data_IF_382476110733
#
_entry.id   IF_382476110733
#
_cell.length_a   1.000
_cell.length_b   1.000
_cell.length_c   1.000
_cell.angle_alpha   90.00
_cell.angle_beta   90.00
_cell.angle_gamma   90.00
#
_symmetry.space_group_name_H-M   'P 1'
#
loop_
_entity.id
_entity.type
_entity.pdbx_description
1 polymer ?
#
# COMPACT_ATOMS: atom_id res chain seq x y z
N UNK A 1 3.60 -13.89 -18.55
CA UNK A 1 4.84 -13.57 -18.09
C UNK A 1 4.13 -12.43 -16.48
N UNK A 2 4.52 -12.77 -15.33
CA UNK A 2 3.94 -12.98 -13.63
C UNK A 2 4.39 -11.53 -13.23
N UNK A 3 3.35 -11.00 -13.90
CA UNK A 3 3.86 -9.35 -12.81
C UNK A 3 3.21 -9.09 -11.69
N UNK A 4 1.75 -10.01 -11.40
CA UNK A 4 1.91 -10.26 -9.88
C UNK A 4 2.53 -10.79 -8.96
N UNK A 5 3.45 -11.53 -9.30
CA UNK A 5 4.68 -11.97 -8.56
C UNK A 5 5.94 -11.25 -8.17
N UNK A 6 6.12 -10.59 -9.54
CA UNK A 6 6.78 -9.57 -9.42
C UNK A 6 6.80 -7.74 -8.82
N UNK A 7 5.37 -7.53 -8.72
CA UNK A 7 4.44 -6.43 -8.27
C UNK A 7 5.13 -6.75 -6.96
N UNK A 8 4.29 -8.15 -6.42
CA UNK A 8 5.05 -8.56 -4.70
C UNK A 8 6.39 -8.68 -4.25
N UNK A 9 7.03 -9.34 -5.05
CA UNK A 9 8.58 -9.28 -5.01
C UNK A 9 9.43 -7.95 -4.54
N UNK A 10 8.91 -7.17 -5.33
CA UNK A 10 9.08 -5.63 -5.21
C UNK A 10 8.79 -4.55 -4.68
N UNK A 11 7.08 -5.08 -3.68
CA UNK A 11 6.41 -4.76 -2.76
C UNK A 11 7.53 -3.90 -1.48
N UNK A 12 8.40 -4.30 -1.14
CA UNK A 12 9.03 -3.52 0.23
C UNK A 12 9.89 -2.60 -0.52
N UNK A 13 10.89 -2.97 -1.56
CA UNK A 13 11.66 -1.69 -2.14
C UNK A 13 11.04 -0.52 -2.64
N UNK A 14 9.75 -0.95 -3.15
CA UNK A 14 8.74 0.39 -4.07
C UNK A 14 8.00 0.70 -2.29
N UNK A 15 7.66 0.35 -1.68
CA UNK A 15 7.21 1.07 -0.61
C UNK A 15 8.31 2.08 0.21
N UNK A 16 9.38 1.21 0.11
CA UNK A 16 10.58 2.30 0.91
C UNK A 16 11.06 3.24 0.03
N UNK A 17 11.11 3.36 -0.82
CA UNK A 17 11.39 4.32 -1.94
C UNK A 17 10.42 4.43 -3.37
N UNK A 18 9.17 4.90 -3.39
CA UNK A 18 8.14 5.04 -4.25
C UNK A 18 8.77 5.34 -5.35
N UNK A 19 9.43 6.17 -5.60
CA UNK A 19 10.16 6.96 -6.53
C UNK A 19 11.65 6.03 -7.43
N UNK A 20 11.43 4.83 -6.91
CA UNK A 20 12.95 3.83 -7.45
C UNK A 20 12.68 3.91 -9.22
N UNK A 21 14.22 3.58 -9.35
CA UNK A 21 14.45 3.69 -10.85
C UNK A 21 13.94 2.36 -11.67
N UNK A 22 13.61 2.40 -12.65
CA UNK A 22 13.15 1.61 -13.31
C UNK A 22 14.71 0.20 -13.74
N UNK A 23 15.51 1.00 -14.48
CA UNK A 23 16.72 0.19 -14.22
C UNK A 23 16.99 -0.23 -13.06
N UNK A 24 16.98 0.27 -11.78
CA UNK A 24 17.47 -1.07 -10.61
C UNK A 24 16.55 -1.96 -10.17
N UNK A 25 15.18 -2.18 -10.67
CA UNK A 25 14.52 -3.19 -10.70
C UNK A 25 15.01 -4.20 -11.64
N UNK A 26 15.18 -3.90 -12.57
CA UNK A 26 15.79 -4.27 -14.16
C UNK A 26 17.14 -5.06 -13.49
N UNK A 27 18.01 -4.56 -12.83
CA UNK A 27 19.17 -4.74 -12.37
C UNK A 27 19.01 -5.77 -11.56
N UNK A 28 18.43 -5.65 -10.66
CA UNK A 28 17.99 -6.54 -9.15
C UNK A 28 17.25 -7.88 -9.91
N UNK A 29 16.11 -7.77 -10.81
CA UNK A 29 15.52 -9.10 -11.19
C UNK A 29 16.44 -10.06 -12.27
N UNK A 30 17.58 -9.01 -12.97
CA UNK A 30 18.53 -10.26 -13.91
C UNK A 30 19.46 -10.45 -12.61
N UNK A 31 20.36 -9.53 -11.69
CA UNK A 31 21.11 -10.72 -11.02
C UNK A 31 20.50 -11.27 -10.05
N UNK A 32 19.14 -11.43 -9.65
CA UNK A 32 18.66 -12.21 -8.12
C UNK A 32 18.26 -13.30 -8.74
N UNK A 33 17.50 -13.10 -9.86
CA UNK A 33 16.86 -14.63 -10.58
C UNK A 33 17.19 -15.07 -11.84
N UNK A 34 17.99 -14.02 -12.19
CA UNK A 34 18.50 -14.18 -13.63
C UNK A 34 17.45 -14.19 -14.47
N UNK A 35 16.64 -13.51 -14.57
CA UNK A 35 15.45 -13.34 -15.21
C UNK A 35 15.58 -12.18 -16.29
N UNK A 36 15.41 -12.25 -17.62
CA UNK A 36 15.56 -11.34 -18.90
C UNK A 36 13.98 -10.28 -18.45
N UNK A 37 14.55 -9.61 -17.88
CA UNK A 37 13.13 -8.76 -17.36
C UNK A 37 13.27 -7.11 -18.20
N UNK A 38 12.31 -7.10 -18.78
CA UNK A 38 12.02 -5.76 -19.57
C UNK A 38 11.55 -4.24 -19.32
N UNK A 39 12.06 -3.67 -19.42
CA UNK A 39 11.59 -1.91 -18.98
C UNK A 39 10.51 -1.85 -18.90
N UNK A 40 9.37 -2.57 -19.74
CA UNK A 40 8.20 -2.46 -19.83
C UNK A 40 7.24 -3.66 -18.25
N UNK A 41 7.77 -4.31 -18.35
CA UNK A 41 7.53 -5.20 -17.13
C UNK A 41 7.75 -4.94 -15.68
N UNK A 42 9.21 -4.07 -15.75
CA UNK A 42 9.36 -3.01 -14.41
C UNK A 42 8.58 -2.25 -14.06
N UNK A 43 8.30 -1.43 -15.20
CA UNK A 43 6.93 -0.49 -14.88
C UNK A 43 5.91 -1.08 -14.18
N UNK A 44 5.31 -1.95 -15.11
CA UNK A 44 3.80 -2.83 -14.72
C UNK A 44 4.30 -2.83 -13.42
N UNK A 45 5.19 -4.18 -12.85
CA UNK A 45 5.56 -4.76 -11.74
C UNK A 45 5.41 -3.35 -10.80
N UNK A 46 6.15 -2.08 -10.75
CA UNK A 46 6.19 -1.02 -10.05
C UNK A 46 4.70 -0.14 -9.89
N UNK A 47 4.18 -0.66 -10.51
CA UNK A 47 2.97 0.66 -10.83
C UNK A 47 2.06 -0.78 -9.88
N UNK A 48 1.72 -2.16 -10.18
CA UNK A 48 1.04 -2.77 -9.75
C UNK A 48 1.51 -3.12 -7.85
N UNK A 49 2.61 -2.66 -7.70
CA UNK A 49 3.31 -2.58 -6.17
C UNK A 49 2.40 -1.18 -5.52
N UNK A 50 2.69 0.21 -6.20
CA UNK A 50 2.34 1.09 -5.41
C UNK A 50 0.55 1.03 -5.51
N UNK A 51 -0.03 0.19 -6.32
CA UNK A 51 -1.86 0.09 -6.50
C UNK A 51 -1.97 -0.37 -5.43
N UNK A 52 -1.13 -1.60 -5.12
CA UNK A 52 -1.66 -2.71 -4.03
C UNK A 52 -1.14 -2.02 -2.45
N UNK A 53 -0.45 -0.87 -2.77
CA UNK A 53 -0.02 -0.40 -1.03
C UNK A 53 -0.68 1.09 -0.72
N UNK A 54 -1.23 1.50 -2.05
CA UNK A 54 -2.36 2.45 -2.05
C UNK A 54 -3.77 2.49 -1.43
N UNK A 55 -3.92 0.62 -2.20
CA UNK A 55 -5.17 -0.20 -1.69
C UNK A 55 -5.41 -0.13 -0.20
N UNK A 56 -4.15 -0.77 0.28
CA UNK A 56 -3.96 -1.26 1.47
C UNK A 56 -3.89 0.12 2.61
N UNK A 57 -3.72 1.31 2.32
CA UNK A 57 -3.90 2.55 3.34
C UNK A 57 -5.10 2.72 2.69
N UNK A 58 -6.07 2.73 2.01
CA UNK A 58 -7.57 3.39 1.64
C UNK A 58 -8.42 2.50 2.53
N UNK A 59 -7.84 1.01 2.65
CA UNK A 59 -8.65 -0.08 3.62
C UNK A 59 -8.27 0.23 5.21
N UNK A 60 -7.20 0.54 5.26
CA UNK A 60 -6.76 1.25 6.81
C UNK A 60 -7.79 2.88 7.42
N UNK A 61 -7.31 3.36 6.68
CA UNK A 61 -8.04 4.64 6.75
C UNK A 61 -9.72 4.75 6.97
N UNK A 62 -10.56 3.44 5.95
CA UNK A 62 -11.46 3.32 6.05
C UNK A 62 -11.95 2.55 7.53
N UNK A 63 -11.34 1.66 7.82
CA UNK A 63 -11.45 0.99 9.29
C UNK A 63 -11.12 1.71 10.33
N UNK A 64 -10.32 2.79 10.18
CA UNK A 64 -10.41 3.81 11.62
C UNK A 64 -11.59 4.64 11.33
N UNK A 65 -12.22 5.10 10.20
CA UNK A 65 -13.62 6.03 10.20
C UNK A 65 -14.49 5.34 10.53
N UNK A 66 -14.47 3.68 10.20
CA UNK A 66 -15.47 3.28 10.89
C UNK A 66 -15.68 2.94 12.41
N UNK A 67 -14.56 2.42 12.96
CA UNK A 67 -14.64 2.17 13.95
C UNK A 67 -14.99 3.46 14.62
N UNK A 68 -14.25 4.74 15.09
CA UNK A 68 -14.85 6.16 14.95
C UNK A 68 -16.49 5.95 15.21
N UNK A 69 -17.11 5.94 14.11
CA UNK A 69 -18.34 5.99 14.37
C UNK A 69 -19.44 4.80 15.20
N UNK A 70 -18.54 3.43 14.98
CA UNK A 70 -19.15 2.64 15.78
C UNK A 70 -19.09 3.04 17.35
N UNK A 71 -17.94 3.61 17.66
CA UNK A 71 -17.74 4.14 19.00
C UNK A 71 -18.56 5.42 19.41
N UNK A 72 -19.19 6.02 18.68
CA UNK A 72 -20.53 7.16 18.81
C UNK A 72 -21.90 6.15 18.91
N UNK A 73 -22.21 5.17 18.04
CA UNK A 73 -23.21 4.13 17.98
C UNK A 73 -23.40 3.87 19.26
N UNK A 74 -22.53 2.86 19.92
CA UNK A 74 -22.20 2.13 20.98
C UNK A 74 -22.05 3.09 22.29
N UNK A 75 -21.77 4.62 22.20
CA UNK A 75 -21.71 5.08 23.65
C UNK A 75 -22.56 6.52 23.33
N UNK A 76 -24.12 6.48 23.28
CA UNK A 76 -24.27 7.62 22.69
C UNK A 76 -24.46 8.84 23.76
N UNK A 77 -24.05 7.86 25.22
CA UNK A 77 -24.75 9.10 26.42
C UNK A 77 -22.73 9.83 26.73
N UNK A 78 -21.82 9.58 26.02
CA UNK A 78 -20.42 10.19 26.45
C UNK A 78 -19.89 11.34 25.90
N UNK A 79 -21.27 11.85 24.62
CA UNK A 79 -20.95 12.70 23.78
C UNK A 79 -21.53 14.26 24.42
N UNK A 80 -22.76 13.88 25.16
CA UNK A 80 -23.78 14.78 25.99
C UNK A 80 -22.46 14.98 27.40
N UNK A 81 -21.82 14.40 28.18
CA UNK A 81 -20.95 14.43 29.49
C UNK A 81 -19.88 15.42 28.96
N UNK A 82 -19.02 15.06 28.06
CA UNK A 82 -18.27 16.17 27.76
C UNK A 82 -18.54 17.23 26.77
N UNK A 83 -19.46 17.70 26.40
CA UNK A 83 -20.11 18.99 25.96
C UNK A 83 -20.34 19.86 27.23
N UNK A 84 -21.02 19.10 27.68
CA UNK A 84 -21.53 20.18 29.36
C UNK A 84 -20.41 20.76 30.20
N UNK A 85 -19.48 20.38 30.28
CA UNK A 85 -18.38 20.61 30.99
C UNK A 85 -16.92 21.54 30.23
N UNK A 86 -17.04 21.64 29.06
CA UNK A 86 -16.21 22.76 27.74
C UNK A 86 -16.95 24.36 28.30
#
# INVERSE_FOLDING_TARGET
>A
MHTSWLSRAFKKKVEHNPKVKIKELVNKAQRKWNLTFTTSMATRSRQAALDDIQGEYRKQYKRIADYCLELLRANPGSSEKDREKR
#
